data_IF_421129967560
#
_entry.id   IF_421129967560
#
_cell.length_a   1.000
_cell.length_b   1.000
_cell.length_c   1.000
_cell.angle_alpha   90.00
_cell.angle_beta   90.00
_cell.angle_gamma   90.00
#
_symmetry.space_group_name_H-M   'P 1'
#
loop_
_entity.id
_entity.type
_entity.pdbx_description
1 polymer ?
#
# COMPACT_ATOMS: atom_id res chain seq x y z
N UNK A 1 5.71 -31.98 -12.37
CA UNK A 1 6.98 -32.05 -11.17
C UNK A 1 6.26 -30.64 -10.51
N UNK A 2 5.44 -30.97 -9.71
CA UNK A 2 5.17 -29.48 -8.68
C UNK A 2 6.62 -29.27 -7.83
N UNK A 3 6.69 -27.82 -8.66
CA UNK A 3 8.24 -27.14 -7.65
C UNK A 3 7.32 -25.81 -6.89
N UNK A 4 7.76 -26.47 -4.90
CA UNK A 4 7.27 -25.88 -4.36
C UNK A 4 7.94 -24.74 -3.90
N UNK A 5 7.10 -23.67 -4.55
CA UNK A 5 8.16 -22.08 -4.33
C UNK A 5 7.58 -21.94 -3.04
N UNK A 6 8.59 -22.03 -1.74
CA UNK A 6 8.61 -21.83 -0.70
C UNK A 6 9.28 -20.17 -0.54
N UNK A 7 8.45 -18.88 0.14
CA UNK A 7 8.05 -17.85 -0.23
C UNK A 7 8.69 -17.80 1.62
N UNK A 8 9.86 -17.45 1.64
CA UNK A 8 10.39 -16.93 3.56
C UNK A 8 9.70 -15.66 3.78
N UNK A 9 9.33 -15.57 5.14
CA UNK A 9 8.49 -14.49 5.55
C UNK A 9 9.12 -13.24 5.04
N UNK A 10 10.06 -12.92 5.70
CA UNK A 10 11.67 -11.92 5.17
C UNK A 10 11.76 -11.24 3.79
N UNK A 11 11.34 -12.45 2.91
CA UNK A 11 11.04 -12.16 1.25
C UNK A 11 10.05 -12.17 0.76
N UNK A 12 9.13 -11.87 1.61
CA UNK A 12 7.33 -11.56 1.28
C UNK A 12 7.27 -9.92 1.13
N UNK A 13 6.25 -9.66 -0.11
CA UNK A 13 6.15 -8.14 -0.35
C UNK A 13 5.61 -7.38 2.16
N UNK A 14 4.81 -7.99 2.45
CA UNK A 14 5.00 -7.63 3.89
C UNK A 14 6.50 -7.86 4.91
N UNK A 15 7.01 -8.83 4.57
CA UNK A 15 8.66 -8.67 5.14
C UNK A 15 9.79 -7.52 4.44
N UNK A 16 9.47 -7.25 3.26
CA UNK A 16 9.75 -6.48 2.41
C UNK A 16 9.86 -4.68 2.89
N UNK A 17 8.04 -4.53 2.97
CA UNK A 17 7.82 -3.51 3.61
C UNK A 17 8.26 -3.45 4.82
N UNK A 18 8.55 -4.10 6.00
CA UNK A 18 8.77 -3.92 6.97
C UNK A 18 10.55 -3.78 7.20
N UNK A 19 11.12 -4.48 6.37
CA UNK A 19 12.63 -3.79 6.48
C UNK A 19 12.56 -2.25 5.91
N UNK A 20 12.01 -2.14 4.70
CA UNK A 20 12.09 -0.94 4.23
C UNK A 20 11.75 0.19 5.49
N UNK A 21 10.85 -0.23 6.43
CA UNK A 21 9.70 0.66 7.25
C UNK A 21 11.23 1.21 8.08
N UNK A 22 11.62 -0.24 8.70
CA UNK A 22 13.01 -0.30 9.60
C UNK A 22 14.05 0.93 9.10
N UNK A 23 14.30 0.46 8.04
CA UNK A 23 15.69 0.96 7.73
C UNK A 23 15.59 2.60 7.47
N UNK A 24 14.11 3.17 7.13
CA UNK A 24 13.69 4.52 7.01
C UNK A 24 13.53 5.21 8.38
N UNK A 25 13.14 4.37 9.54
CA UNK A 25 13.14 4.80 11.00
C UNK A 25 14.64 5.22 11.19
N UNK A 26 15.60 3.96 11.29
CA UNK A 26 16.82 4.26 11.62
C UNK A 26 17.60 5.54 11.04
N UNK A 27 17.45 5.63 9.17
CA UNK A 27 17.88 7.10 8.89
C UNK A 27 17.24 8.30 9.85
N UNK A 28 16.16 8.36 9.71
CA UNK A 28 15.06 9.54 10.35
C UNK A 28 16.18 9.52 11.83
N UNK A 29 16.30 8.53 12.29
CA UNK A 29 17.09 8.68 13.97
C UNK A 29 18.13 9.02 14.05
N UNK A 30 19.49 8.46 12.78
CA UNK A 30 20.28 8.87 12.63
C UNK A 30 20.44 10.50 11.40
N UNK A 31 19.14 11.24 11.81
CA UNK A 31 19.32 12.35 10.97
C UNK A 31 19.90 12.01 9.26
N UNK A 32 19.98 10.76 8.78
CA UNK A 32 20.50 10.48 7.31
C UNK A 32 19.39 11.12 6.55
N UNK A 33 20.03 11.32 5.09
CA UNK A 33 19.20 11.64 4.14
C UNK A 33 18.27 10.53 3.52
N UNK A 34 17.24 10.43 2.81
CA UNK A 34 16.43 9.95 1.98
C UNK A 34 16.48 9.91 0.39
N UNK A 35 17.04 8.69 0.02
CA UNK A 35 17.15 8.53 -1.76
C UNK A 35 15.53 8.82 -2.22
N UNK A 36 15.67 9.70 -3.53
CA UNK A 36 14.72 9.93 -4.31
C UNK A 36 13.38 8.31 -4.13
N UNK A 37 14.06 7.35 -4.02
CA UNK A 37 13.48 5.70 -4.14
C UNK A 37 12.51 5.45 -2.68
N UNK A 38 13.68 6.46 -1.61
CA UNK A 38 12.90 5.99 -0.49
C UNK A 38 11.66 7.28 -0.01
N UNK A 39 12.08 8.26 -0.49
CA UNK A 39 10.42 9.13 -0.79
C UNK A 39 9.10 9.22 -1.17
N UNK A 40 9.45 8.30 -2.71
CA UNK A 40 8.47 8.05 -3.20
C UNK A 40 7.85 6.61 -2.57
N UNK A 41 8.33 6.00 -2.02
CA UNK A 41 7.87 5.10 -0.93
C UNK A 41 7.53 5.40 0.41
N UNK A 42 7.89 6.81 0.90
CA UNK A 42 7.17 7.60 1.90
C UNK A 42 5.59 7.78 1.62
N UNK A 43 5.96 8.59 0.06
CA UNK A 43 4.55 9.36 -0.33
C UNK A 43 3.43 8.07 -0.82
N UNK A 44 4.03 6.51 -1.10
CA UNK A 44 3.55 5.77 -2.07
C UNK A 44 1.96 5.35 -1.97
N UNK A 45 1.89 5.50 -0.74
CA UNK A 45 -0.06 5.68 -0.16
C UNK A 45 -0.92 6.72 -0.20
N UNK A 46 0.28 7.95 -0.02
CA UNK A 46 -0.59 9.40 -0.21
C UNK A 46 -1.23 9.72 1.03
N UNK A 47 -1.82 10.75 1.15
CA UNK A 47 -3.17 11.05 2.48
C UNK A 47 -3.21 10.19 3.37
N UNK A 48 -3.94 9.36 2.43
CA UNK A 48 -4.37 7.80 3.32
C UNK A 48 -4.05 6.99 4.11
N UNK A 49 -2.58 7.22 4.13
CA UNK A 49 -1.43 6.59 4.98
C UNK A 49 -0.18 7.36 4.89
N UNK A 50 -0.24 8.62 5.70
CA UNK A 50 1.12 9.39 5.38
C UNK A 50 2.29 8.48 6.28
N UNK A 51 3.36 7.86 5.39
CA UNK A 51 3.57 6.72 6.48
C UNK A 51 4.92 7.67 6.67
N UNK A 52 5.66 8.96 6.95
CA UNK A 52 6.54 9.91 7.22
C UNK A 52 6.47 10.64 8.46
N UNK A 53 4.82 11.10 8.48
CA UNK A 53 4.22 11.87 9.33
C UNK A 53 3.80 10.83 10.29
N UNK A 54 3.92 9.23 10.42
CA UNK A 54 3.74 8.66 11.66
C UNK A 54 5.05 8.39 12.38
N UNK A 55 5.87 8.17 11.21
CA UNK A 55 7.48 7.90 11.28
C UNK A 55 7.82 9.03 12.95
N UNK A 56 7.57 10.33 12.28
CA UNK A 56 7.76 11.15 12.94
C UNK A 56 6.76 11.45 14.56
N UNK A 57 5.81 11.12 14.25
CA UNK A 57 4.81 10.82 15.21
C UNK A 57 5.47 9.75 16.26
N UNK A 58 6.03 8.72 15.69
CA UNK A 58 6.57 7.63 16.68
C UNK A 58 8.12 8.38 17.70
N UNK A 59 8.43 8.74 16.96
CA UNK A 59 9.66 9.27 16.99
C UNK A 59 9.76 10.74 18.32
N UNK A 60 8.47 11.37 18.05
CA UNK A 60 8.17 12.15 19.23
C UNK A 60 7.33 11.58 20.37
N UNK A 61 6.29 10.41 20.47
CA UNK A 61 5.45 10.06 21.22
C UNK A 61 6.53 8.63 22.23
N UNK A 62 7.33 8.47 21.31
CA UNK A 62 7.63 6.84 22.09
C UNK A 62 6.57 5.70 21.50
N UNK A 63 5.83 6.05 21.19
CA UNK A 63 4.31 5.01 20.72
C UNK A 63 4.58 4.27 19.08
N UNK A 64 4.84 3.41 19.24
CA UNK A 64 4.68 2.41 18.07
C UNK A 64 3.22 2.72 17.14
N UNK A 65 3.42 2.85 16.00
CA UNK A 65 2.33 3.20 15.03
C UNK A 65 2.59 1.63 13.73
N UNK A 66 3.81 1.91 13.38
CA UNK A 66 3.81 1.11 11.88
C UNK A 66 4.69 -0.13 11.98
N UNK A 67 4.52 -0.28 13.77
CA UNK A 67 5.50 -2.13 13.35
C UNK A 67 4.36 -2.78 12.53
N UNK A 68 3.23 -2.63 12.63
CA UNK A 68 2.03 -3.84 12.32
C UNK A 68 1.19 -3.43 11.01
N UNK A 69 1.97 -2.29 10.17
CA UNK A 69 1.45 -1.36 9.01
C UNK A 69 2.26 -2.24 7.98
N UNK A 70 3.24 -3.27 7.93
CA UNK A 70 3.70 -3.45 6.85
C UNK A 70 3.11 -4.46 6.20
N UNK A 71 1.83 -5.17 6.44
CA UNK A 71 0.94 -6.04 5.91
C UNK A 71 0.50 -5.06 5.02
N UNK A 72 -0.74 -3.69 5.47
CA UNK A 72 -0.86 -2.73 4.97
C UNK A 72 -0.48 -2.55 3.97
N UNK A 73 0.60 -2.22 4.07
CA UNK A 73 1.20 -1.44 3.07
C UNK A 73 1.87 -2.21 1.69
N UNK A 74 2.04 -3.30 1.92
CA UNK A 74 2.46 -4.44 0.93
C UNK A 74 0.90 -4.38 0.29
N UNK A 75 -0.28 -4.74 0.98
CA UNK A 75 -1.87 -4.79 0.23
C UNK A 75 -1.75 -4.17 -0.79
N UNK A 76 -1.49 -2.73 -0.26
CA UNK A 76 -1.80 -1.34 -1.16
C UNK A 76 -1.18 -1.36 -1.83
N UNK A 77 0.24 -1.55 -2.44
CA UNK A 77 1.23 -1.97 -3.22
C UNK A 77 0.40 -2.94 -4.58
N UNK A 78 0.07 -3.79 -3.48
CA UNK A 78 -0.41 -5.11 -4.24
C UNK A 78 -1.40 -4.61 -4.98
N UNK A 79 -2.45 -4.14 -4.29
CA UNK A 79 -4.06 -3.71 -5.02
C UNK A 79 -3.54 -2.24 -5.97
N UNK A 80 -2.18 -1.37 -6.01
CA UNK A 80 -2.41 -0.71 -6.52
C UNK A 80 -1.67 -0.97 -8.39
N UNK A 81 -1.10 -2.06 -7.95
CA UNK A 81 -0.33 -2.52 -9.33
C UNK A 81 -1.34 -3.74 -9.59
N UNK A 82 -2.29 -4.22 -9.13
CA UNK A 82 -3.54 -4.97 -10.06
C UNK A 82 -4.37 -4.14 -10.44
N UNK A 83 -4.93 -3.01 -10.12
CA UNK A 83 -5.32 -1.68 -10.93
C UNK A 83 -4.53 -1.30 -12.47
N UNK A 84 -3.42 -1.10 -12.00
CA UNK A 84 -2.68 -0.65 -13.24
C UNK A 84 -2.87 -1.72 -14.24
N UNK A 85 -2.65 -2.89 -13.84
CA UNK A 85 -2.68 -3.84 -14.46
C UNK A 85 -4.15 -4.33 -15.53
N UNK A 86 -5.15 -4.29 -14.35
CA UNK A 86 -6.66 -4.32 -14.73
C UNK A 86 -6.42 -2.80 -16.28
N UNK A 87 -5.99 -1.77 -15.56
CA UNK A 87 -6.34 -0.69 -16.78
C UNK A 87 -5.88 -0.81 -18.09
N UNK A 88 -4.16 -1.68 -18.38
CA UNK A 88 -3.68 -1.36 -18.95
C UNK A 88 -4.04 -2.88 -20.14
N UNK A 89 -4.73 -4.10 -19.45
CA UNK A 89 -5.59 -4.77 -19.87
C UNK A 89 -6.88 -5.05 -20.45
N UNK A 90 -7.56 -3.92 -20.05
CA UNK A 90 -8.52 -3.20 -20.51
C UNK A 90 -8.61 -2.49 -21.47
N UNK A 91 -7.58 -1.86 -21.61
CA UNK A 91 -7.43 -0.53 -22.87
C UNK A 91 -7.09 -1.33 -23.94
N UNK A 92 -5.90 -2.46 -24.36
CA UNK A 92 -5.72 -3.32 -24.82
C UNK A 92 -6.73 -4.40 -25.51
N UNK A 93 -7.91 -4.55 -24.89
CA UNK A 93 -8.75 -5.45 -25.15
C UNK A 93 -10.09 -4.67 -25.76
N UNK A 94 -10.46 -3.25 -25.39
CA UNK A 94 -11.09 -2.56 -26.03
C UNK A 94 -10.18 -2.10 -27.40
N UNK A 95 -9.10 -1.69 -27.15
CA UNK A 95 -8.32 -1.38 -28.58
C UNK A 95 -8.56 -2.30 -29.64
N UNK A 96 -8.30 -3.91 -29.00
CA UNK A 96 -8.76 -5.29 -29.80
C UNK A 96 -9.90 -5.33 -30.51
N UNK A 97 -11.12 -5.03 -29.52
CA UNK A 97 -13.06 -5.39 -29.96
C UNK A 97 -13.10 -3.92 -30.88
N UNK A 98 -12.53 -2.93 -31.19
CA UNK A 98 -12.47 -2.02 -32.13
C UNK A 98 -12.15 -2.44 -33.50
N UNK A 99 -11.06 -3.55 -33.41
CA UNK A 99 -10.64 -4.02 -34.99
C UNK A 99 -11.26 -5.40 -35.57
N UNK A 100 -12.08 -5.93 -34.20
CA UNK A 100 -12.34 -7.29 -34.86
C UNK A 100 -13.86 -7.33 -34.25
N UNK A 101 -14.83 -7.20 -35.09
CA UNK A 101 -15.97 -7.25 -35.04
C UNK A 101 -16.29 -8.98 -34.47
N UNK A 102 -16.93 -8.59 -33.41
CA UNK A 102 -17.76 -9.78 -31.88
C UNK A 102 -17.30 -10.76 -32.19
N UNK A 103 -16.34 -10.62 -30.57
CA UNK A 103 -15.37 -12.61 -30.52
C UNK A 103 -16.14 -12.55 -29.38
N UNK A 104 -16.60 -13.83 -28.89
CA UNK A 104 -17.23 -14.54 -27.81
C UNK A 104 -16.24 -14.05 -26.61
N UNK A 105 -15.30 -14.85 -27.08
CA UNK A 105 -13.89 -14.60 -25.90
C UNK A 105 -13.51 -13.35 -25.67
N UNK A 106 -13.21 -12.02 -26.47
CA UNK A 106 -12.98 -11.31 -26.34
C UNK A 106 -14.02 -10.58 -25.10
N UNK A 107 -15.73 -10.72 -25.32
CA UNK A 107 -16.75 -10.44 -24.44
C UNK A 107 -16.32 -11.37 -22.91
N UNK A 108 -16.36 -12.33 -23.12
CA UNK A 108 -15.83 -13.47 -22.14
C UNK A 108 -15.01 -13.14 -21.67
N UNK A 109 -13.11 -12.60 -21.86
CA UNK A 109 -12.69 -11.74 -21.09
C UNK A 109 -12.73 -10.03 -20.52
N UNK A 110 -13.41 -9.59 -21.20
CA UNK A 110 -14.28 -8.40 -20.18
C UNK A 110 -14.67 -8.54 -18.68
N UNK A 111 -15.45 -9.61 -18.94
CA UNK A 111 -16.67 -10.06 -17.75
C UNK A 111 -15.73 -11.08 -17.00
N UNK A 112 -14.46 -11.59 -17.15
CA UNK A 112 -13.42 -11.99 -15.86
C UNK A 112 -12.59 -11.04 -15.91
N UNK A 113 -12.67 -10.28 -16.32
CA UNK A 113 -11.72 -8.49 -16.13
C UNK A 113 -12.64 -7.82 -14.72
N UNK A 114 -13.72 -7.57 -15.08
CA UNK A 114 -14.47 -6.86 -14.43
C UNK A 114 -15.11 -7.89 -12.89
N UNK A 115 -15.08 -8.97 -12.64
CA UNK A 115 -14.46 -9.29 -11.40
C UNK A 115 -13.42 -9.19 -10.37
N UNK A 116 -12.30 -9.01 -11.18
CA UNK A 116 -11.06 -9.20 -10.98
C UNK A 116 -11.03 -7.82 -10.05
N UNK A 117 -11.71 -6.50 -11.06
CA UNK A 117 -11.79 -5.59 -10.62
C UNK A 117 -12.61 -4.93 -9.65
N UNK A 118 -13.60 -5.51 -9.90
CA UNK A 118 -15.04 -5.78 -8.48
C UNK A 118 -13.77 -6.04 -6.98
N UNK A 119 -12.77 -7.46 -6.97
CA UNK A 119 -12.28 -7.86 -6.27
C UNK A 119 -11.14 -6.95 -5.91
N UNK A 120 -10.21 -5.84 -6.46
CA UNK A 120 -9.70 -5.14 -6.26
C UNK A 120 -10.21 -3.82 -5.31
N UNK A 121 -11.29 -3.70 -6.20
CA UNK A 121 -11.92 -2.03 -5.51
C UNK A 121 -12.51 -2.73 -4.21
N UNK A 122 -13.06 -4.12 -3.86
CA UNK A 122 -13.54 -4.33 -2.36
C UNK A 122 -12.10 -4.33 -1.27
N UNK A 123 -11.18 -4.95 -2.08
CA UNK A 123 -9.57 -4.66 -1.32
C UNK A 123 -9.20 -3.74 -0.77
N UNK A 124 -9.55 -2.72 -1.71
CA UNK A 124 -9.03 -1.30 -1.53
C UNK A 124 -9.61 -0.75 -0.45
N UNK A 125 -11.42 -0.47 -0.74
CA UNK A 125 -12.06 -0.14 0.56
C UNK A 125 -11.65 -0.85 1.98
N UNK A 126 -11.52 -1.45 1.84
CA UNK A 126 -10.82 -2.80 2.88
C UNK A 126 -9.73 -2.06 3.36
N UNK A 127 -8.66 -1.62 2.88
CA UNK A 127 -7.74 -0.81 3.36
C UNK A 127 -7.76 0.14 3.39
N UNK A 128 -8.39 1.18 2.52
CA UNK A 128 -8.94 2.18 3.85
C UNK A 128 -9.59 2.54 4.42
N UNK A 129 -10.01 1.37 5.01
CA UNK A 129 -10.98 1.25 6.71
C UNK A 129 -9.63 1.27 7.72
N UNK A 130 -8.95 -0.12 7.20
CA UNK A 130 -7.63 -0.07 7.89
C UNK A 130 -6.76 0.93 8.41
N UNK A 131 -6.74 1.77 7.15
CA UNK A 131 -5.19 2.91 7.59
C UNK A 131 -6.30 4.07 8.18
N UNK A 132 -7.73 3.95 8.09
CA UNK A 132 -8.15 5.12 8.85
C UNK A 132 -8.73 4.90 10.37
N UNK A 133 -8.38 3.59 10.44
CA UNK A 133 -8.30 2.91 12.29
C UNK A 133 -6.87 3.34 12.35
N UNK A 134 -5.71 2.93 11.97
CA UNK A 134 -4.55 3.75 12.41
C UNK A 134 -4.20 5.13 12.23
N UNK A 135 -4.92 6.27 11.42
CA UNK A 135 -5.12 7.27 11.03
C UNK A 135 -5.72 8.14 12.86
N UNK A 136 -6.97 7.44 13.00
CA UNK A 136 -7.66 7.61 14.36
C UNK A 136 -6.75 7.78 15.40
N UNK A 137 -5.76 6.42 15.73
CA UNK A 137 -5.21 6.33 16.79
C UNK A 137 -4.13 7.15 16.55
N UNK A 138 -2.92 7.80 15.76
CA UNK A 138 -2.08 8.69 15.23
C UNK A 138 -2.64 9.89 15.90
N UNK A 139 -3.98 10.19 15.10
CA UNK A 139 -4.50 11.51 15.88
C UNK A 139 -4.94 12.05 17.55
N UNK A 140 -5.51 10.60 18.13
CA UNK A 140 -5.56 10.68 19.73
C UNK A 140 -3.90 10.66 20.62
N UNK A 141 -2.72 10.07 19.35
CA UNK A 141 -1.62 10.10 20.14
C UNK A 141 -1.47 11.75 20.14
N UNK A 142 -1.34 12.56 18.83
CA UNK A 142 -0.69 14.05 18.65
C UNK A 142 -1.58 14.65 19.18
N UNK A 143 -3.07 14.25 19.63
CA UNK A 143 -4.10 15.39 20.43
C UNK A 143 -3.27 15.78 21.91
N UNK A 144 -3.02 14.12 22.60
CA UNK A 144 -2.52 13.97 23.93
C UNK A 144 -1.35 14.74 24.25
N UNK A 145 0.06 15.18 23.16
CA UNK A 145 1.12 15.56 23.07
C UNK A 145 0.60 16.95 23.18
N UNK A 146 0.17 17.15 22.54
CA UNK A 146 -0.86 18.61 22.14
C UNK A 146 -0.97 19.46 23.55
N UNK A 147 -2.28 18.59 24.54
CA UNK A 147 -2.58 18.46 25.88
C UNK A 147 -1.32 18.77 26.66
N UNK A 148 -0.56 17.77 26.74
CA UNK A 148 0.90 17.67 27.73
C UNK A 148 1.62 18.99 27.63
N UNK A 149 1.65 19.69 26.38
CA UNK A 149 2.66 21.16 26.11
C UNK A 149 1.85 21.89 26.75
N UNK A 150 0.04 22.11 26.25
CA UNK A 150 -0.20 23.49 27.58
C UNK A 150 -0.83 22.97 28.69
N UNK A 151 -0.38 21.98 29.49
CA UNK A 151 -0.44 21.89 30.69
C UNK A 151 0.85 22.62 31.42
#
# INVERSE_FOLDING_TARGET
MQRNITILPEQSYAGKAKQQLTNLKNKFDYNTEFSNHEIAFLSSIGDIFPIYDYIILEYISGVTILDSSSELIASYTLVQHLKEVITEIRRAVTSLGAKQVSNEHLERYLKELNRVQLFANEKWTSLQTDASRIDKRARLIEQHLIAKEKS
#
